data_IF_411976860176
#
_entry.id   IF_411976860176
#
_cell.length_a   1.000
_cell.length_b   1.000
_cell.length_c   1.000
_cell.angle_alpha   90.00
_cell.angle_beta   90.00
_cell.angle_gamma   90.00
#
_symmetry.space_group_name_H-M   'P 1'
#
loop_
_entity.id
_entity.type
_entity.pdbx_description
1 polymer ?
#
# COMPACT_ATOMS: atom_id res chain seq x y z
N UNK A 1 43.19 15.07 48.31
CA UNK A 1 42.20 14.73 48.05
C UNK A 1 42.12 14.31 45.88
N UNK A 2 41.77 13.19 45.51
CA UNK A 2 42.14 12.76 44.51
C UNK A 2 40.88 13.44 43.33
N UNK A 3 40.91 14.14 42.63
CA UNK A 3 40.05 14.33 41.57
C UNK A 3 39.39 13.47 40.70
N UNK A 4 38.26 13.56 40.19
CA UNK A 4 37.46 12.66 39.74
C UNK A 4 37.39 12.66 38.61
N UNK A 5 37.50 11.71 37.45
CA UNK A 5 37.73 12.23 35.84
C UNK A 5 36.02 12.33 35.71
N UNK A 6 35.61 13.09 34.80
CA UNK A 6 34.12 13.46 34.39
C UNK A 6 34.53 12.52 32.90
N UNK A 7 33.57 11.79 33.20
CA UNK A 7 33.94 10.54 31.51
C UNK A 7 32.70 10.99 30.53
N UNK A 8 32.82 11.81 29.41
CA UNK A 8 32.10 12.39 28.78
C UNK A 8 31.69 11.26 27.66
N UNK A 9 30.12 11.11 27.70
CA UNK A 9 29.80 9.55 27.05
C UNK A 9 29.32 10.83 25.95
N UNK A 10 29.70 10.30 24.54
CA UNK A 10 29.57 10.86 23.67
C UNK A 10 28.48 10.05 22.64
N UNK A 11 26.78 10.70 23.03
CA UNK A 11 25.78 10.32 22.19
C UNK A 11 26.26 10.32 20.67
N UNK A 12 25.38 9.20 20.02
CA UNK A 12 25.93 8.96 18.82
C UNK A 12 24.42 9.03 18.91
N UNK A 13 23.78 10.40 18.16
CA UNK A 13 22.21 10.60 16.97
C UNK A 13 22.39 9.93 15.93
N UNK A 14 22.04 8.67 16.14
CA UNK A 14 21.31 8.18 15.21
C UNK A 14 20.18 9.09 14.40
N UNK A 15 20.71 9.84 13.11
CA UNK A 15 19.98 10.36 12.33
C UNK A 15 18.58 10.30 11.80
N UNK A 16 17.08 9.92 12.85
CA UNK A 16 16.08 9.38 12.03
C UNK A 16 15.82 10.43 11.05
N UNK A 17 16.13 9.83 9.75
CA UNK A 17 15.63 10.73 8.54
C UNK A 17 14.19 11.54 8.80
N UNK A 18 14.08 12.63 9.31
CA UNK A 18 12.71 13.19 9.94
C UNK A 18 12.20 13.35 8.51
N UNK A 19 10.69 12.85 8.75
CA UNK A 19 9.62 13.09 7.47
C UNK A 19 9.29 14.01 7.85
N UNK A 20 9.26 15.16 6.10
CA UNK A 20 8.84 16.63 6.51
C UNK A 20 7.26 16.74 6.43
N UNK A 21 6.87 17.69 6.63
CA UNK A 21 5.80 18.09 6.38
C UNK A 21 4.95 18.23 4.51
N UNK A 22 4.31 17.83 4.41
CA UNK A 22 3.79 17.66 2.96
C UNK A 22 3.31 18.88 2.74
N UNK A 23 3.48 19.76 2.02
CA UNK A 23 3.22 21.23 1.33
C UNK A 23 1.47 20.62 1.58
N UNK A 24 0.70 22.20 2.36
CA UNK A 24 -0.69 22.05 2.26
C UNK A 24 -1.58 21.83 0.79
N UNK A 25 -1.01 21.96 -0.42
CA UNK A 25 -1.73 21.96 -1.55
C UNK A 25 -0.87 21.32 -2.88
N UNK A 26 -0.74 20.41 -3.11
CA UNK A 26 -0.36 19.78 -4.16
C UNK A 26 -1.33 18.48 -5.21
N UNK A 27 -1.32 18.69 -6.05
CA UNK A 27 -2.19 18.20 -7.22
C UNK A 27 -1.20 16.41 -7.79
N UNK A 28 0.12 16.66 -7.62
CA UNK A 28 0.98 15.27 -7.72
C UNK A 28 2.08 14.90 -6.75
N UNK A 29 2.26 13.93 -6.59
CA UNK A 29 3.39 13.53 -5.53
C UNK A 29 4.65 12.45 -6.64
N UNK A 30 5.70 12.47 -6.16
CA UNK A 30 6.62 11.56 -6.89
C UNK A 30 7.13 10.83 -5.61
N UNK A 31 7.33 8.89 -5.77
CA UNK A 31 7.95 8.03 -5.39
C UNK A 31 9.10 8.55 -4.97
N UNK A 32 10.13 9.03 -5.92
CA UNK A 32 11.26 9.31 -6.02
C UNK A 32 12.37 8.66 -6.56
N UNK A 33 13.12 8.46 -7.10
CA UNK A 33 14.37 7.08 -7.28
C UNK A 33 15.59 6.81 -6.11
N UNK A 34 15.70 5.97 -5.56
CA UNK A 34 16.21 5.81 -4.65
C UNK A 34 17.71 5.63 -5.95
N UNK A 35 18.76 6.69 -5.38
CA UNK A 35 20.26 5.53 -6.26
C UNK A 35 21.21 5.23 -6.11
N UNK A 36 22.00 4.59 -6.59
CA UNK A 36 23.30 3.76 -6.09
C UNK A 36 23.86 3.95 -5.10
N UNK A 37 23.69 4.66 -4.18
CA UNK A 37 23.91 5.99 -3.24
C UNK A 37 23.45 6.05 -2.14
N UNK A 38 22.40 5.56 -2.20
CA UNK A 38 21.15 5.52 -1.33
C UNK A 38 20.45 6.55 -0.99
N UNK A 39 20.50 7.82 -1.51
CA UNK A 39 19.90 8.89 -1.83
C UNK A 39 18.47 9.48 -2.60
N UNK A 40 17.78 9.30 -2.41
CA UNK A 40 16.45 9.60 -3.13
C UNK A 40 16.64 10.80 -3.76
N UNK A 41 16.09 10.62 -4.90
CA UNK A 41 16.17 11.88 -6.03
C UNK A 41 14.96 12.20 -6.30
N UNK A 42 14.64 13.36 -7.75
CA UNK A 42 13.48 12.27 -8.13
C UNK A 42 13.34 12.04 -9.28
N UNK A 43 12.01 11.76 -10.33
CA UNK A 43 11.82 10.82 -11.61
C UNK A 43 11.40 9.63 -11.37
N UNK A 44 10.39 9.50 -9.75
CA UNK A 44 9.97 8.30 -10.09
C UNK A 44 8.64 8.35 -10.37
N UNK A 45 7.81 6.94 -9.71
CA UNK A 45 6.63 7.22 -10.27
C UNK A 45 5.59 8.29 -9.64
N UNK A 46 4.83 9.01 -10.74
CA UNK A 46 4.07 9.98 -10.13
C UNK A 46 3.05 9.66 -10.13
N UNK A 47 1.77 10.25 -9.10
CA UNK A 47 0.79 9.87 -9.06
C UNK A 47 -0.05 11.11 -8.36
N UNK A 48 -1.28 11.14 -9.04
CA UNK A 48 -2.69 11.98 -8.78
C UNK A 48 -2.74 12.00 -7.31
N UNK A 49 -2.58 13.16 -6.96
CA UNK A 49 -2.99 13.61 -5.69
C UNK A 49 -4.75 14.46 -5.52
N UNK A 50 -5.04 14.63 -6.80
CA UNK A 50 -6.13 15.37 -6.96
C UNK A 50 -6.67 14.74 -7.97
N UNK A 51 -8.49 14.85 -8.20
CA UNK A 51 -8.87 14.54 -8.55
C UNK A 51 -9.25 14.73 -10.29
N UNK A 52 -9.88 14.45 -11.05
CA UNK A 52 -9.69 15.24 -12.36
C UNK A 52 -11.06 16.46 -12.06
N UNK A 53 -11.86 16.06 -11.17
CA UNK A 53 -12.64 17.48 -10.68
C UNK A 53 -12.16 18.80 -9.69
N UNK A 54 -10.55 18.37 -9.19
CA UNK A 54 -10.33 19.31 -8.53
C UNK A 54 -10.26 18.54 -6.97
N UNK A 55 -10.64 17.82 -6.58
CA UNK A 55 -11.21 17.11 -5.31
C UNK A 55 -9.88 16.83 -4.83
N UNK A 56 -9.30 16.98 -3.45
CA UNK A 56 -8.53 16.18 -2.69
C UNK A 56 -9.24 14.71 -3.06
N UNK A 57 -7.65 13.57 -3.44
CA UNK A 57 -7.18 12.09 -3.03
C UNK A 57 -7.01 11.90 -1.89
N UNK A 58 -5.94 12.52 -1.15
CA UNK A 58 -5.06 11.58 -0.15
C UNK A 58 -5.55 11.75 0.90
N UNK A 59 -5.77 11.83 2.29
CA UNK A 59 -5.57 11.90 3.58
C UNK A 59 -4.19 12.44 3.55
N UNK A 60 -3.95 13.92 4.00
CA UNK A 60 -2.32 14.64 4.12
C UNK A 60 -1.73 14.27 5.41
N UNK A 61 -2.69 14.19 6.46
CA UNK A 61 -2.06 14.01 7.43
C UNK A 61 -1.40 12.31 8.12
N UNK A 62 -1.50 11.35 6.75
CA UNK A 62 -1.62 10.18 6.72
C UNK A 62 -0.40 9.20 5.61
N UNK A 63 -0.15 10.55 4.47
CA UNK A 63 1.25 10.60 3.37
C UNK A 63 2.19 11.24 3.93
N UNK A 64 3.33 9.97 3.30
CA UNK A 64 4.79 10.73 4.40
C UNK A 64 5.49 11.12 3.32
N UNK A 65 5.59 12.69 3.54
CA UNK A 65 6.42 13.30 2.74
C UNK A 65 7.86 12.95 2.96
N UNK A 66 9.08 12.75 2.27
CA UNK A 66 10.95 13.30 2.46
C UNK A 66 10.97 14.47 1.81
N UNK A 67 11.91 14.74 2.86
CA UNK A 67 13.17 15.76 2.33
C UNK A 67 13.97 15.49 1.04
N UNK A 68 13.66 16.14 0.01
CA UNK A 68 14.19 16.07 -1.29
C UNK A 68 14.87 17.81 -1.16
N UNK A 69 16.18 17.39 -1.74
CA UNK A 69 17.17 19.16 -1.97
C UNK A 69 16.13 20.26 -3.24
N UNK A 70 16.10 19.41 -3.97
CA UNK A 70 15.16 20.31 -5.42
C UNK A 70 13.64 20.30 -5.12
N UNK A 71 12.83 21.46 -5.39
CA UNK A 71 11.31 21.81 -5.18
C UNK A 71 10.94 21.31 -7.25
N UNK A 72 10.47 20.55 -7.25
CA UNK A 72 9.80 20.15 -8.25
C UNK A 72 8.39 20.61 -8.31
N UNK A 73 8.08 21.53 -9.46
CA UNK A 73 6.49 22.08 -9.39
C UNK A 73 5.97 21.15 -10.56
N UNK A 74 4.25 21.63 -10.58
CA UNK A 74 3.77 20.83 -12.00
C UNK A 74 3.77 22.27 -13.34
N UNK A 75 2.67 21.68 -13.90
CA UNK A 75 2.79 23.00 -14.98
C UNK A 75 1.81 24.35 -15.10
N UNK A 76 1.24 24.08 -13.67
CA UNK A 76 0.48 25.56 -13.01
C UNK A 76 1.62 26.14 -11.87
N UNK A 77 2.68 25.43 -11.72
CA UNK A 77 3.54 26.05 -10.16
C UNK A 77 3.37 25.40 -9.20
N UNK A 78 2.35 24.48 -8.37
CA UNK A 78 1.94 23.99 -7.27
C UNK A 78 3.41 22.78 -7.16
N UNK A 79 3.92 22.92 -5.87
CA UNK A 79 4.58 21.83 -5.43
C UNK A 79 4.51 20.34 -5.53
N UNK A 80 4.97 19.50 -5.90
CA UNK A 80 5.37 17.96 -6.27
C UNK A 80 5.96 17.43 -5.32
N UNK A 81 5.38 17.00 -4.15
CA UNK A 81 6.52 16.04 -2.95
C UNK A 81 6.95 15.45 -3.06
N UNK A 82 7.94 14.53 -3.10
CA UNK A 82 8.56 13.21 -2.75
C UNK A 82 8.01 12.77 -1.52
N UNK A 83 7.05 11.12 -1.93
CA UNK A 83 6.24 10.70 -0.73
C UNK A 83 7.27 9.13 -0.72
N UNK A 84 7.25 8.54 0.81
CA UNK A 84 7.14 7.30 0.63
C UNK A 84 5.95 6.49 0.87
N UNK A 85 4.76 7.09 1.07
CA UNK A 85 4.07 6.43 0.80
C UNK A 85 2.78 7.39 0.74
N UNK A 86 1.55 7.20 -0.08
CA UNK A 86 0.21 7.67 0.06
C UNK A 86 -0.75 7.18 0.67
N UNK A 87 -2.02 7.69 1.38
CA UNK A 87 -3.24 7.11 2.07
C UNK A 87 -4.53 7.61 0.85
N UNK A 88 -5.05 7.37 0.53
CA UNK A 88 -6.20 7.83 -0.13
C UNK A 88 -7.04 8.13 0.64
N UNK A 89 -8.01 9.04 0.74
CA UNK A 89 -9.03 8.62 1.20
C UNK A 89 -10.35 8.31 0.75
N UNK A 90 -10.63 6.70 1.46
CA UNK A 90 -12.02 6.24 1.21
C UNK A 90 -13.04 6.49 0.14
N UNK A 91 -13.45 7.95 0.76
CA UNK A 91 -14.59 8.71 0.47
C UNK A 91 -14.81 8.92 -0.58
N UNK A 92 -13.50 9.86 -1.08
CA UNK A 92 -13.17 10.05 -2.64
C UNK A 92 -13.00 8.95 -3.51
N UNK A 93 -12.38 7.68 -3.14
CA UNK A 93 -11.99 6.66 -3.70
C UNK A 93 -13.39 6.37 -4.44
N UNK A 94 -14.28 6.50 -3.65
CA UNK A 94 -15.77 5.90 -4.03
C UNK A 94 -16.08 4.57 -3.83
N UNK A 95 -15.07 3.61 -3.11
CA UNK A 95 -14.85 2.63 -2.48
C UNK A 95 -15.05 2.51 -0.99
N UNK A 96 -16.07 1.64 -0.65
CA UNK A 96 -16.19 1.44 0.62
C UNK A 96 -15.04 0.47 1.17
N UNK A 97 -14.03 1.23 1.48
CA UNK A 97 -12.54 1.10 1.98
C UNK A 97 -12.41 1.46 3.26
N UNK A 98 -11.41 1.01 4.12
CA UNK A 98 -11.41 1.81 5.69
C UNK A 98 -9.95 2.07 5.18
N UNK A 99 -9.46 1.53 4.56
CA UNK A 99 -7.93 2.08 4.27
C UNK A 99 -7.48 1.78 2.88
N UNK A 100 -6.70 2.24 2.13
CA UNK A 100 -5.80 2.64 0.81
C UNK A 100 -4.76 3.20 0.80
N UNK A 101 -3.63 2.62 1.10
CA UNK A 101 -2.23 2.89 0.98
C UNK A 101 -1.51 2.69 -0.30
N UNK A 102 -0.82 3.26 -0.96
CA UNK A 102 0.48 3.17 -2.21
C UNK A 102 1.43 3.42 -1.57
N UNK A 103 2.40 2.34 -1.73
CA UNK A 103 4.12 2.92 -1.03
C UNK A 103 5.02 1.72 -1.99
N UNK A 104 6.26 2.51 -1.95
CA UNK A 104 7.35 1.59 -2.46
C UNK A 104 7.92 0.70 -1.56
N UNK A 105 8.16 -0.71 -2.40
CA UNK A 105 8.74 -1.82 -2.19
C UNK A 105 9.90 -1.83 -2.33
N UNK A 106 10.80 -2.84 -1.88
CA UNK A 106 11.65 -3.00 -2.60
C UNK A 106 11.93 -4.06 -3.26
N UNK A 107 11.14 -4.90 -3.39
CA UNK A 107 10.51 -6.17 -4.07
C UNK A 107 8.92 -6.36 -4.00
N UNK A 108 8.03 -5.54 -4.50
CA UNK A 108 7.00 -5.80 -4.51
C UNK A 108 6.09 -7.11 -4.59
N UNK A 109 6.84 -8.26 -5.63
CA UNK A 109 6.28 -9.22 -6.21
C UNK A 109 6.59 -10.61 -4.93
N UNK A 110 8.03 -10.31 -4.80
CA UNK A 110 8.38 -11.04 -3.15
C UNK A 110 7.42 -11.29 -2.09
N UNK A 111 7.24 -9.49 -2.24
CA UNK A 111 6.34 -8.92 -1.08
C UNK A 111 5.00 -9.95 -0.86
N UNK A 112 4.26 -9.86 -2.45
CA UNK A 112 2.94 -10.54 -2.54
C UNK A 112 3.56 -12.20 -2.27
N UNK A 113 4.22 -12.65 -2.70
CA UNK A 113 4.52 -14.26 -2.52
C UNK A 113 4.55 -14.67 -0.67
N UNK A 114 5.05 -13.51 -0.49
CA UNK A 114 5.21 -13.79 1.57
C UNK A 114 3.88 -13.50 1.98
N UNK A 115 3.38 -12.77 1.14
CA UNK A 115 1.75 -12.41 2.48
C UNK A 115 1.09 -13.43 1.40
N UNK A 116 1.11 -13.91 -0.01
CA UNK A 116 0.10 -15.40 0.17
C UNK A 116 0.37 -16.65 0.53
N UNK A 117 1.80 -16.73 1.06
CA UNK A 117 2.42 -18.16 1.92
C UNK A 117 1.60 -18.22 3.20
N UNK A 118 1.20 -17.81 3.81
CA UNK A 118 0.08 -18.39 4.94
C UNK A 118 -1.28 -18.55 4.50
N UNK A 119 -2.24 -18.34 3.38
CA UNK A 119 -3.08 -18.80 2.48
C UNK A 119 -2.88 -20.41 1.45
N UNK A 120 -1.28 -20.39 1.08
CA UNK A 120 -1.16 -21.55 0.43
C UNK A 120 -1.07 -22.28 1.20
N UNK A 121 -0.61 -22.04 2.64
CA UNK A 121 -0.69 -23.58 3.13
C UNK A 121 -2.13 -23.69 4.09
N UNK A 122 -2.59 -22.69 4.40
CA UNK A 122 -4.55 -22.99 4.68
C UNK A 122 -4.90 -24.14 3.42
N UNK A 123 -4.92 -23.81 1.92
CA UNK A 123 -5.19 -24.40 1.12
C UNK A 123 -4.86 -26.03 1.01
N UNK A 124 -3.71 -26.26 1.84
CA UNK A 124 -3.20 -27.90 1.56
C UNK A 124 -3.53 -28.31 3.09
N UNK A 125 -3.86 -27.62 4.11
CA UNK A 125 -4.56 -28.25 5.36
C UNK A 125 -5.72 -28.89 5.35
N UNK A 126 -5.68 -30.22 5.63
CA UNK A 126 -6.85 -31.12 5.70
C UNK A 126 -7.57 -30.97 6.39
N UNK A 127 -7.50 -29.98 7.66
CA UNK A 127 -8.58 -29.10 8.37
C UNK A 127 -9.18 -27.98 8.07
N UNK A 128 -8.71 -27.74 7.18
CA UNK A 128 -9.64 -26.09 6.28
C UNK A 128 -10.74 -26.71 5.42
N UNK A 129 -11.74 -26.14 5.31
CA UNK A 129 -12.45 -25.86 3.99
C UNK A 129 -12.09 -24.93 2.78
N UNK A 130 -12.24 -25.67 1.75
CA UNK A 130 -11.42 -25.14 0.27
C UNK A 130 -12.40 -24.56 -0.28
N UNK A 131 -12.80 -23.46 -1.25
CA UNK A 131 -14.05 -23.30 -1.50
C UNK A 131 -13.30 -22.82 -3.18
N UNK A 132 -13.96 -23.10 -3.94
CA UNK A 132 -13.37 -22.32 -5.71
C UNK A 132 -14.10 -21.63 -6.43
N UNK A 133 -13.96 -20.85 -6.92
CA UNK A 133 -15.02 -19.41 -7.64
C UNK A 133 -14.33 -19.29 -8.90
N UNK A 134 -15.30 -18.48 -9.87
CA UNK A 134 -14.10 -18.45 -11.31
C UNK A 134 -13.32 -17.75 -11.39
N UNK A 135 -12.84 -16.75 -10.58
CA UNK A 135 -11.84 -16.11 -10.33
C UNK A 135 -11.01 -16.07 -9.01
N UNK A 136 -11.46 -16.90 -7.80
CA UNK A 136 -10.65 -16.60 -6.67
C UNK A 136 -10.60 -18.51 -6.15
N UNK A 137 -9.35 -18.53 -5.26
CA UNK A 137 -9.66 -19.44 -4.47
C UNK A 137 -9.71 -19.13 -2.64
N UNK A 138 -10.37 -19.92 -1.63
CA UNK A 138 -10.81 -19.87 -0.47
C UNK A 138 -10.56 -20.79 0.53
N UNK A 139 -9.84 -20.47 1.51
CA UNK A 139 -9.50 -21.21 2.70
C UNK A 139 -10.69 -20.43 3.96
N UNK A 140 -11.15 -21.51 4.40
CA UNK A 140 -12.08 -21.33 5.58
C UNK A 140 -11.24 -22.52 6.72
N UNK A 141 -11.19 -21.17 7.77
CA UNK A 141 -10.29 -22.19 9.16
C UNK A 141 -11.53 -22.59 9.93
N UNK A 142 -11.93 -23.15 10.72
CA UNK A 142 -12.45 -23.38 11.86
C UNK A 142 -12.65 -22.74 12.81
N UNK A 143 -12.26 -21.79 12.49
CA UNK A 143 -11.93 -20.38 13.86
C UNK A 143 -13.36 -19.42 12.66
N UNK A 144 -13.82 -19.58 12.06
CA UNK A 144 -14.28 -18.72 11.12
C UNK A 144 -13.40 -17.89 9.74
N UNK A 145 -12.46 -17.90 10.46
CA UNK A 145 -11.50 -16.91 9.42
C UNK A 145 -11.12 -17.59 7.45
N UNK A 146 -11.09 -16.70 7.08
CA UNK A 146 -11.32 -16.76 5.18
C UNK A 146 -10.21 -16.53 4.96
N UNK A 147 -9.35 -16.88 4.22
CA UNK A 147 -7.96 -16.57 3.23
C UNK A 147 -8.73 -16.37 2.24
N UNK A 148 -8.53 -15.63 0.90
CA UNK A 148 -8.93 -15.87 -0.48
C UNK A 148 -8.13 -15.11 -0.93
N UNK A 149 -7.45 -15.98 -2.24
CA UNK A 149 -6.70 -15.52 -3.33
C UNK A 149 -7.22 -15.31 -4.46
N UNK A 150 -7.35 -14.33 -5.13
CA UNK A 150 -7.96 -13.72 -5.96
C UNK A 150 -6.99 -13.91 -7.75
N UNK A 151 -7.34 -13.48 -8.66
CA UNK A 151 -6.98 -13.47 -10.17
C UNK A 151 -6.14 -12.17 -10.11
N UNK A 152 -4.79 -11.69 -10.02
CA UNK A 152 -4.47 -10.40 -10.01
C UNK A 152 -5.10 -9.41 -10.76
N UNK A 153 -5.38 -8.18 -10.72
CA UNK A 153 -5.81 -7.09 -11.62
C UNK A 153 -4.99 -6.46 -12.57
N UNK A 154 -3.79 -6.35 -12.04
CA UNK A 154 -2.61 -5.89 -13.06
C UNK A 154 -1.59 -7.52 -13.50
N UNK A 155 -1.18 -6.54 -14.89
CA UNK A 155 -0.09 -8.46 -15.81
C UNK A 155 0.71 -8.91 -15.33
N UNK A 156 0.63 -8.32 -14.01
CA UNK A 156 2.25 -8.93 -13.21
C UNK A 156 2.45 -10.03 -12.55
N UNK A 157 0.95 -11.16 -12.71
CA UNK A 157 0.85 -12.61 -11.86
C UNK A 157 1.22 -12.32 -10.55
N UNK A 158 1.36 -11.59 -10.03
CA UNK A 158 2.31 -11.45 -8.37
C UNK A 158 0.80 -11.60 -7.34
N UNK A 159 0.47 -12.94 -6.61
CA UNK A 159 -0.38 -13.12 -6.07
C UNK A 159 -0.92 -12.21 -5.07
N UNK A 160 -2.62 -11.84 -4.93
CA UNK A 160 -3.21 -10.90 -5.04
C UNK A 160 -4.37 -12.29 -3.77
N UNK A 161 -4.27 -11.67 -2.44
CA UNK A 161 -4.74 -13.09 -1.54
C UNK A 161 -5.16 -11.92 -0.62
N UNK A 162 -6.31 -12.09 0.27
CA UNK A 162 -7.31 -11.05 1.08
C UNK A 162 -7.06 -12.27 2.08
N UNK A 163 -7.09 -11.83 3.82
CA UNK A 163 -7.58 -12.41 5.14
C UNK A 163 -8.22 -11.45 5.88
N UNK A 164 -9.91 -12.05 6.08
CA UNK A 164 -11.23 -11.96 6.43
C UNK A 164 -11.04 -12.86 7.51
N UNK A 165 -11.67 -12.06 8.92
CA UNK A 165 -11.64 -12.35 10.11
C UNK A 165 -12.44 -11.27 11.53
N UNK A 166 -13.34 -11.55 11.93
CA UNK A 166 -14.16 -10.82 12.89
C UNK A 166 -15.00 -9.17 12.43
N UNK A 167 -14.78 -9.82 11.20
CA UNK A 167 -15.96 -8.74 10.15
C UNK A 167 -14.94 -7.55 9.53
N UNK A 168 -13.56 -7.87 9.64
CA UNK A 168 -12.60 -6.96 8.63
C UNK A 168 -11.70 -7.98 7.51
N UNK A 169 -11.97 -7.38 6.32
CA UNK A 169 -10.56 -7.83 5.68
C UNK A 169 -9.43 -6.98 5.87
N UNK A 170 -8.49 -7.88 5.18
CA UNK A 170 -7.59 -7.12 5.06
C UNK A 170 -6.61 -8.22 4.10
N UNK A 171 -6.32 -6.49 2.41
CA UNK A 171 -5.25 -7.11 1.62
C UNK A 171 -3.99 -6.43 1.71
N UNK A 172 -3.00 -7.39 1.88
CA UNK A 172 -1.70 -7.23 2.97
C UNK A 172 -0.96 -6.54 1.80
N UNK A 173 -0.71 -7.09 0.78
CA UNK A 173 0.02 -6.87 -0.58
C UNK A 173 -1.15 -7.02 -2.07
N UNK A 174 -0.90 -6.04 -2.44
CA UNK A 174 -1.20 -5.97 -4.17
C UNK A 174 -0.21 -5.40 -5.14
N UNK A 175 0.53 -5.97 -5.40
CA UNK A 175 1.66 -5.42 -6.34
C UNK A 175 0.96 -4.94 -7.75
N UNK A 176 1.54 -3.55 -8.04
CA UNK A 176 0.77 -3.05 -9.27
C UNK A 176 1.86 -2.91 -10.17
N UNK A 177 3.13 -3.02 -10.06
CA UNK A 177 4.52 -3.14 -10.66
C UNK A 177 5.78 -3.53 -9.31
N UNK A 178 7.08 -3.82 -10.17
CA UNK A 178 8.16 -4.38 -9.48
C UNK A 178 8.50 -3.85 -7.88
N UNK A 179 8.07 -2.51 -8.00
CA UNK A 179 8.36 -2.07 -6.74
C UNK A 179 7.40 -0.88 -6.30
N UNK A 180 5.62 -0.76 -7.00
CA UNK A 180 4.76 -0.60 -6.35
C UNK A 180 3.80 -1.83 -5.93
N UNK A 181 3.61 -1.33 -4.56
CA UNK A 181 1.98 -1.75 -4.14
C UNK A 181 1.21 -1.13 -3.40
N UNK A 182 -0.14 -1.77 -3.17
CA UNK A 182 -1.33 -1.41 -2.58
C UNK A 182 -1.41 -2.33 -1.41
N UNK A 183 -1.94 -1.53 -0.26
CA UNK A 183 -2.36 -2.21 1.16
C UNK A 183 -3.44 -1.63 1.02
N UNK A 184 -4.68 -2.70 1.21
CA UNK A 184 -6.48 -2.04 1.49
C UNK A 184 -6.86 -2.75 2.73
N UNK A 185 -7.67 -2.16 2.95
CA UNK A 185 -8.44 -2.51 4.41
C UNK A 185 -10.45 -2.36 4.27
N UNK A 186 -10.95 -3.20 4.63
CA UNK A 186 -12.54 -3.10 4.64
C UNK A 186 -13.36 -3.75 5.49
N UNK A 187 -14.51 -3.37 5.88
CA UNK A 187 -15.20 -4.15 6.62
C UNK A 187 -15.77 -5.16 6.15
N UNK A 188 -16.38 -6.76 6.34
CA UNK A 188 -17.20 -7.56 5.82
C UNK A 188 -18.00 -7.86 6.66
N UNK A 189 -19.50 -7.68 6.41
CA UNK A 189 -20.15 -8.61 7.43
C UNK A 189 -20.33 -9.77 6.63
N UNK A 190 -19.72 -10.58 5.63
CA UNK A 190 -19.74 -11.64 4.97
C UNK A 190 -18.82 -12.29 5.72
N UNK A 191 -19.76 -13.96 5.92
CA UNK A 191 -18.96 -14.87 6.66
C UNK A 191 -18.96 -16.13 5.37
N UNK A 192 -19.57 -16.31 4.61
CA UNK A 192 -19.22 -17.15 3.46
C UNK A 192 -18.17 -17.56 2.84
N UNK A 193 -17.45 -17.85 2.65
CA UNK A 193 -16.32 -17.92 1.77
C UNK A 193 -16.47 -17.82 0.49
N UNK A 194 -17.75 -18.28 -0.15
CA UNK A 194 -17.58 -17.99 -1.97
C UNK A 194 -18.43 -16.25 -1.90
N UNK A 195 -18.99 -15.95 -1.27
CA UNK A 195 -19.47 -14.48 -0.97
C UNK A 195 -18.11 -13.97 -0.54
N UNK A 196 -17.18 -14.02 0.54
CA UNK A 196 -15.68 -13.39 0.64
C UNK A 196 -14.89 -13.79 -0.87
N UNK A 197 -14.56 -14.12 -1.41
CA UNK A 197 -13.83 -14.66 -2.22
C UNK A 197 -14.38 -13.67 -3.98
N UNK A 198 -15.97 -13.64 -3.65
CA UNK A 198 -16.48 -12.88 -4.79
C UNK A 198 -16.41 -10.87 -4.75
N UNK A 199 -16.13 -10.75 -3.04
CA UNK A 199 -16.18 -9.46 -2.50
C UNK A 199 -14.76 -9.09 -2.97
N UNK A 200 -13.85 -9.92 -2.60
CA UNK A 200 -12.25 -9.94 -2.35
C UNK A 200 -12.02 -9.49 -3.85
N UNK A 201 -12.26 -10.09 -4.76
CA UNK A 201 -11.65 -9.61 -6.02
C UNK A 201 -12.63 -8.69 -6.69
N UNK A 202 -14.04 -8.36 -6.24
CA UNK A 202 -14.40 -6.77 -6.50
C UNK A 202 -13.87 -5.74 -5.80
N UNK A 203 -13.49 -5.97 -4.77
CA UNK A 203 -12.11 -4.97 -4.59
C UNK A 203 -10.83 -4.68 -5.20
N UNK A 204 -10.58 -5.96 -5.52
CA UNK A 204 -9.06 -5.41 -6.28
C UNK A 204 -9.26 -5.15 -7.84
N UNK A 205 -10.45 -5.28 -7.91
CA UNK A 205 -10.78 -4.87 -9.41
C UNK A 205 -10.98 -2.94 -9.17
N UNK A 206 -12.22 -2.86 -8.08
CA UNK A 206 -11.97 -1.46 -7.80
C UNK A 206 -11.17 -0.62 -7.47
N UNK A 207 -10.21 -1.29 -6.83
CA UNK A 207 -8.72 -0.64 -6.51
C UNK A 207 -7.65 0.20 -7.94
N UNK A 208 -8.13 -1.07 -8.89
CA UNK A 208 -7.22 -1.38 -10.22
C UNK A 208 -8.02 0.02 -10.83
N UNK A 209 -9.36 -0.21 -11.29
CA UNK A 209 -10.22 1.10 -12.21
C UNK A 209 -10.17 2.23 -11.45
N UNK A 210 -9.67 2.61 -9.83
CA UNK A 210 -9.36 4.09 -8.93
C UNK A 210 -8.32 4.25 -9.76
N UNK A 211 -6.83 3.52 -9.78
CA UNK A 211 -5.40 4.04 -9.49
C UNK A 211 -5.26 3.79 -10.96
N UNK A 212 -5.54 3.11 -12.04
CA UNK A 212 -4.94 3.30 -13.07
C UNK A 212 -4.94 4.37 -14.29
N UNK A 213 -6.24 5.64 -13.74
CA UNK A 213 -6.39 7.19 -14.25
C UNK A 213 -5.51 7.65 -13.34
N UNK A 214 -4.86 7.30 -12.38
CA UNK A 214 -4.23 8.49 -11.53
C UNK A 214 -2.57 8.43 -12.17
N UNK A 215 -2.20 7.63 -12.89
CA UNK A 215 -0.95 7.41 -13.44
C UNK A 215 -0.63 6.82 -14.97
N UNK A 216 0.32 7.49 -15.22
CA UNK A 216 0.75 6.91 -16.75
C UNK A 216 1.34 5.46 -16.32
N UNK A 217 1.97 5.43 -14.91
CA UNK A 217 2.84 4.12 -15.09
C UNK A 217 2.04 2.74 -14.96
N UNK A 218 0.76 2.47 -15.13
CA UNK A 218 0.08 1.77 -14.85
C UNK A 218 -0.42 0.40 -16.45
#
# INVERSE_FOLDING_TARGET
MRGLPVLLVLLLGSSAASAQTCPDFHRFVDFGLTGGDGVTYRGGIVLRAEGFDGAPLLLTAQTLCRDVRDLAVDGRGNPIPVVAEVAYDPAAAGIALRDLRVALWPDAFTEAQVAAAAHLAAVYNPNMTVTRGEDYLCALAPTGAVSCQVQPPFPNQAPVVAYCDAGLCRMPVMAINATLAVNATWASDVADPAAIGAQVSQKARQIHDFLVPLSAAF
#
